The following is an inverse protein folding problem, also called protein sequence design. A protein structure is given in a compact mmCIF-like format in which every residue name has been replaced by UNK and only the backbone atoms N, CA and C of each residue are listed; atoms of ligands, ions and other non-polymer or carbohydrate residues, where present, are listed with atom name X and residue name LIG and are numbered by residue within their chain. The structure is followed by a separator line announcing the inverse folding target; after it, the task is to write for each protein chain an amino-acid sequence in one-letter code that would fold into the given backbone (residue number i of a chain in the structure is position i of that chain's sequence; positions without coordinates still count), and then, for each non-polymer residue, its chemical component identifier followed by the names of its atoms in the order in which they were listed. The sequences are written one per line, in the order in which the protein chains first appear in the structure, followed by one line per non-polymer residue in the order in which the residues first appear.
data_IF_133206098010
#
_entry.id   IF_133206098010
#
_cell.length_a   1.000
_cell.length_b   1.000
_cell.length_c   1.000
_cell.angle_alpha   90.00
_cell.angle_beta   90.00
_cell.angle_gamma   90.00
#
_symmetry.space_group_name_H-M   'P 1'
#
loop_
_entity.id
_entity.type
_entity.pdbx_description
1 polymer ?
#
# COMPACT_ATOMS: atom_id res chain seq x y z
N UNK A 1 -83.14 -7.50 43.65
CA UNK A 1 -83.27 -6.03 43.16
C UNK A 1 -82.19 -5.44 42.89
N UNK A 2 -82.13 -4.39 42.40
CA UNK A 2 -80.53 -4.40 41.03
C UNK A 2 -80.06 -2.80 41.78
N UNK A 3 -78.95 -2.36 41.23
CA UNK A 3 -78.53 -2.36 40.02
C UNK A 3 -77.41 -2.07 40.41
N UNK A 4 -76.60 -2.36 38.76
CA UNK A 4 -75.17 -1.47 37.95
C UNK A 4 -75.55 -0.17 38.23
N UNK A 5 -73.96 0.70 37.95
CA UNK A 5 -72.98 1.45 37.06
C UNK A 5 -71.44 1.81 37.56
N UNK A 6 -70.60 1.35 36.69
CA UNK A 6 -69.32 1.95 35.96
C UNK A 6 -68.88 3.12 36.45
N UNK A 7 -67.95 3.63 36.58
CA UNK A 7 -66.50 3.54 35.23
C UNK A 7 -65.54 3.77 36.23
N UNK A 8 -64.55 3.40 35.07
CA UNK A 8 -62.76 3.72 35.01
C UNK A 8 -61.79 3.72 35.29
N UNK A 9 -60.92 3.03 34.58
CA UNK A 9 -59.55 2.49 34.17
C UNK A 9 -58.41 3.71 34.73
N UNK A 10 -57.65 3.53 35.02
CA UNK A 10 -56.25 4.11 34.92
C UNK A 10 -55.32 2.83 35.18
N UNK A 11 -54.66 2.57 33.43
CA UNK A 11 -53.63 1.95 33.87
C UNK A 11 -52.19 2.95 34.02
N UNK A 12 -51.41 2.22 34.57
CA UNK A 12 -50.17 2.50 34.68
C UNK A 12 -49.51 1.93 33.33
N UNK A 13 -49.22 2.58 32.30
CA UNK A 13 -48.02 1.78 31.60
C UNK A 13 -46.68 2.89 31.83
N UNK A 14 -45.62 1.95 32.39
CA UNK A 14 -44.46 2.28 32.23
C UNK A 14 -44.10 2.31 31.01
N UNK A 15 -43.73 3.43 30.49
CA UNK A 15 -42.81 3.64 28.97
C UNK A 15 -41.05 3.10 29.44
N UNK A 16 -41.16 2.07 28.03
CA UNK A 16 -40.01 1.64 27.61
C UNK A 16 -39.57 2.86 26.71
N UNK A 17 -38.47 3.47 27.14
CA UNK A 17 -38.02 4.23 26.25
C UNK A 17 -36.96 3.47 25.35
N UNK A 18 -37.64 3.85 23.98
CA UNK A 18 -36.69 3.27 23.16
C UNK A 18 -35.97 4.49 22.74
N UNK A 19 -34.63 3.43 22.52
CA UNK A 19 -33.57 4.62 22.11
C UNK A 19 -33.68 5.00 20.51
N UNK A 20 -33.98 6.45 20.35
CA UNK A 20 -34.46 6.86 19.27
C UNK A 20 -33.49 7.47 18.88
N UNK A 21 -32.35 6.36 18.48
CA UNK A 21 -31.67 6.88 17.37
C UNK A 21 -31.74 7.60 15.91
N UNK A 22 -31.36 8.98 16.22
CA UNK A 22 -32.04 9.77 15.08
C UNK A 22 -31.79 9.72 13.97
N UNK A 23 -32.28 9.39 12.22
CA UNK A 23 -32.02 9.78 11.44
C UNK A 23 -30.67 10.80 11.27
N UNK A 24 -30.72 11.65 11.64
CA UNK A 24 -29.11 12.45 11.34
C UNK A 24 -28.49 12.36 11.65
N UNK A 25 -28.10 11.04 12.86
CA UNK A 25 -26.54 10.53 13.28
C UNK A 25 -26.24 9.36 12.15
N UNK A 26 -27.49 8.85 11.42
CA UNK A 26 -27.22 8.15 10.26
C UNK A 26 -26.92 8.69 8.88
N UNK A 27 -27.77 9.87 9.26
CA UNK A 27 -27.26 11.00 7.67
C UNK A 27 -25.49 11.40 7.63
N UNK A 28 -25.42 11.96 9.17
CA UNK A 28 -24.24 12.12 9.33
C UNK A 28 -22.99 11.09 9.28
N UNK A 29 -22.80 9.60 9.64
CA UNK A 29 -22.32 8.58 9.40
C UNK A 29 -22.50 8.23 8.31
N UNK A 30 -23.26 8.19 7.18
CA UNK A 30 -23.35 8.18 5.47
C UNK A 30 -22.55 8.89 5.06
N UNK A 31 -22.70 10.39 5.24
CA UNK A 31 -21.70 11.33 4.34
C UNK A 31 -20.49 11.58 5.23
N UNK A 32 -19.78 10.85 6.41
CA UNK A 32 -18.71 10.91 6.68
C UNK A 32 -18.08 9.84 5.95
N UNK A 33 -18.73 8.42 5.87
CA UNK A 33 -17.88 7.27 5.24
C UNK A 33 -18.16 7.62 3.32
N UNK A 34 -19.09 8.17 2.77
CA UNK A 34 -19.20 8.61 1.65
C UNK A 34 -17.60 9.56 1.36
N UNK A 35 -17.53 10.35 2.05
CA UNK A 35 -16.21 11.74 2.27
C UNK A 35 -14.98 10.59 2.41
N UNK A 36 -15.18 10.00 3.34
CA UNK A 36 -13.80 8.87 3.07
C UNK A 36 -13.21 7.71 2.15
N UNK A 37 -14.71 7.12 1.46
CA UNK A 37 -14.50 6.70 0.38
C UNK A 37 -14.16 7.72 -1.08
N UNK A 38 -14.14 8.93 -1.28
CA UNK A 38 -14.04 9.63 -1.89
C UNK A 38 -12.32 9.98 -1.66
N UNK A 39 -11.79 10.30 -0.46
CA UNK A 39 -11.47 10.03 0.08
C UNK A 39 -9.71 9.28 -0.03
N UNK A 40 -10.41 8.19 -0.19
CA UNK A 40 -9.27 6.69 -0.65
C UNK A 40 -9.82 6.83 -2.16
N UNK A 41 -10.05 6.58 -2.49
CA UNK A 41 -10.29 6.68 -4.41
C UNK A 41 -9.38 7.91 -5.12
N UNK A 42 -9.39 9.18 -4.71
CA UNK A 42 -8.04 10.37 -4.79
C UNK A 42 -6.78 9.43 -4.85
N UNK A 43 -6.51 8.64 -3.87
CA UNK A 43 -5.10 8.07 -3.16
C UNK A 43 -5.06 6.96 -4.29
N UNK A 44 -6.25 6.04 -4.32
CA UNK A 44 -5.38 5.13 -5.88
C UNK A 44 -5.24 5.47 -6.60
N UNK A 45 -5.94 6.65 -7.28
CA UNK A 45 -5.88 7.59 -8.58
C UNK A 45 -4.44 8.49 -8.46
N UNK A 46 -3.66 8.80 -7.67
CA UNK A 46 -2.62 9.61 -7.17
C UNK A 46 -1.56 8.29 -7.60
N UNK A 47 -1.85 7.48 -6.92
CA UNK A 47 -0.66 5.77 -7.46
C UNK A 47 -0.83 5.69 -8.46
N UNK A 48 -1.69 5.45 -9.30
CA UNK A 48 -1.84 5.04 -10.02
C UNK A 48 -0.89 6.60 -11.42
N UNK A 49 -1.14 7.22 -11.35
CA UNK A 49 -0.39 8.88 -11.66
C UNK A 49 0.66 8.61 -11.46
N UNK A 50 1.20 8.50 -9.99
CA UNK A 50 3.05 8.30 -9.69
C UNK A 50 3.49 7.11 -10.82
N UNK A 51 2.66 5.81 -10.37
CA UNK A 51 3.15 4.58 -11.49
C UNK A 51 3.63 5.60 -13.15
N UNK A 52 2.65 6.40 -13.72
CA UNK A 52 2.62 6.51 -15.08
C UNK A 52 3.26 7.72 -15.14
N UNK A 53 3.78 8.53 -13.94
CA UNK A 53 4.92 9.36 -13.82
C UNK A 53 6.13 8.91 -13.85
N UNK A 54 6.56 7.83 -13.28
CA UNK A 54 7.60 7.16 -13.23
C UNK A 54 7.84 6.80 -14.32
N UNK A 55 7.46 5.68 -14.78
CA UNK A 55 7.49 5.61 -16.62
C UNK A 55 7.76 5.90 -17.60
N UNK A 56 7.01 7.84 -17.40
CA UNK A 56 6.59 8.51 -18.36
C UNK A 56 8.18 9.44 -18.21
N UNK A 57 8.65 9.54 -16.71
CA UNK A 57 10.08 10.22 -16.61
C UNK A 57 11.06 9.63 -17.30
N UNK A 58 11.31 8.20 -16.72
CA UNK A 58 12.48 7.15 -17.23
C UNK A 58 12.41 7.05 -19.19
N UNK A 59 11.12 7.22 -19.50
CA UNK A 59 11.03 7.58 -21.17
C UNK A 59 10.80 8.67 -21.67
N UNK A 60 11.20 9.65 -20.91
CA UNK A 60 11.00 11.20 -21.48
C UNK A 60 12.28 11.53 -21.48
N UNK A 61 12.77 11.31 -20.58
CA UNK A 61 14.53 12.26 -20.20
C UNK A 61 15.10 11.53 -21.18
N UNK A 62 15.30 10.59 -21.95
CA UNK A 62 15.96 9.60 -23.09
C UNK A 62 15.75 10.86 -23.87
N UNK A 63 15.05 11.68 -24.35
CA UNK A 63 14.78 12.31 -25.58
C UNK A 63 15.76 13.72 -25.41
N UNK A 64 16.07 14.07 -23.86
CA UNK A 64 16.71 15.33 -23.12
C UNK A 64 18.12 15.38 -23.16
N UNK A 65 18.07 14.17 -23.18
CA UNK A 65 19.66 13.84 -22.36
C UNK A 65 20.79 12.88 -23.58
N UNK A 66 20.08 12.50 -24.78
CA UNK A 66 21.16 12.65 -25.74
C UNK A 66 22.51 13.67 -26.15
N UNK A 67 21.84 14.56 -25.19
CA UNK A 67 23.14 16.15 -25.26
C UNK A 67 23.85 16.55 -24.40
N UNK A 68 23.93 15.70 -23.34
CA UNK A 68 24.64 16.15 -22.00
C UNK A 68 25.42 14.75 -21.55
N UNK A 69 26.70 15.64 -20.99
CA UNK A 69 27.84 14.62 -20.61
C UNK A 69 27.34 13.69 -19.65
N UNK A 70 27.94 12.54 -19.16
CA UNK A 70 28.20 11.79 -18.03
C UNK A 70 29.06 12.35 -16.87
N UNK A 71 27.42 13.40 -16.29
CA UNK A 71 27.56 13.24 -14.79
C UNK A 71 27.80 12.40 -13.38
N UNK A 72 28.50 12.22 -12.18
CA UNK A 72 28.56 11.43 -11.61
C UNK A 72 27.72 11.88 -10.38
N UNK A 73 26.31 12.91 -10.81
CA UNK A 73 25.53 13.19 -9.92
C UNK A 73 24.37 12.21 -9.90
N UNK A 74 23.49 11.79 -9.17
CA UNK A 74 22.49 10.93 -9.44
C UNK A 74 21.50 11.86 -10.07
N UNK A 75 20.97 11.76 -11.30
CA UNK A 75 20.15 12.33 -12.38
C UNK A 75 18.83 12.46 -11.44
N UNK A 76 18.47 14.18 -11.65
CA UNK A 76 16.89 14.65 -11.12
C UNK A 76 16.60 13.70 -10.75
N UNK A 77 15.73 12.55 -12.17
CA UNK A 77 14.61 11.74 -12.19
C UNK A 77 14.47 10.76 -11.30
N UNK A 78 16.27 10.07 -10.31
CA UNK A 78 16.63 9.21 -9.34
C UNK A 78 15.51 9.72 -7.94
N UNK A 79 15.66 10.63 -7.81
CA UNK A 79 15.57 11.68 -6.43
C UNK A 79 14.38 11.88 -6.98
N UNK A 80 13.46 12.39 -8.27
CA UNK A 80 12.26 12.22 -8.25
C UNK A 80 11.29 10.39 -8.07
N UNK A 81 11.84 9.33 -7.95
CA UNK A 81 11.81 8.47 -8.00
C UNK A 81 11.45 8.17 -6.79
N UNK A 82 12.49 8.09 -5.96
CA UNK A 82 12.53 8.17 -4.08
C UNK A 82 11.37 8.62 -4.09
N UNK A 83 11.47 9.92 -4.06
CA UNK A 83 10.19 10.85 -3.39
C UNK A 83 9.07 10.52 -3.72
N UNK A 84 8.68 9.60 -5.08
CA UNK A 84 7.26 9.45 -5.54
C UNK A 84 7.25 8.13 -4.16
N UNK A 85 8.36 7.07 -4.01
CA UNK A 85 8.12 6.21 -3.36
C UNK A 85 7.98 6.64 -1.74
N UNK A 86 8.22 7.69 -1.54
CA UNK A 86 8.33 8.16 -0.06
C UNK A 86 6.59 9.24 0.08
N UNK A 87 6.66 9.32 -0.83
CA UNK A 87 4.83 9.51 -0.67
C UNK A 87 3.67 8.61 -0.97
N UNK A 88 4.11 7.49 -1.36
CA UNK A 88 3.43 6.38 -1.36
C UNK A 88 3.38 5.73 -0.17
N UNK A 89 4.24 5.48 0.44
CA UNK A 89 4.72 4.80 2.11
C UNK A 89 4.10 6.07 2.70
N UNK A 90 3.89 7.05 2.62
CA UNK A 90 3.34 7.93 3.92
C UNK A 90 1.99 7.92 3.87
N UNK A 91 1.00 7.41 2.24
CA UNK A 91 0.14 7.20 2.29
C UNK A 91 -0.47 6.04 3.25
N UNK A 92 0.42 5.49 3.52
CA UNK A 92 0.21 3.88 4.44
C UNK A 92 0.47 4.10 5.25
N UNK A 93 -1.00 3.90 6.45
CA UNK A 93 -1.32 4.32 7.78
C UNK A 93 -1.54 3.07 8.12
N UNK A 94 -1.26 2.48 9.64
CA UNK A 94 -1.75 1.19 9.93
C UNK A 94 -3.53 0.88 9.41
N UNK A 95 -4.26 2.06 10.02
CA UNK A 95 -5.34 2.32 10.19
C UNK A 95 -6.16 2.37 8.51
N UNK A 96 -5.66 2.25 7.79
CA UNK A 96 -5.76 2.89 6.21
C UNK A 96 -6.87 1.42 5.77
N UNK A 97 -7.42 2.01 4.17
CA UNK A 97 -8.18 0.41 4.02
C UNK A 97 -7.25 -0.39 3.34
N UNK A 98 -7.49 -1.57 3.50
CA UNK A 98 -6.86 -2.37 3.00
C UNK A 98 -6.60 -2.71 1.55
N UNK A 99 -7.06 -1.96 0.89
CA UNK A 99 -6.67 -1.55 -1.29
C UNK A 99 -5.84 -0.93 -0.96
N UNK A 100 -5.55 0.20 0.03
CA UNK A 100 -4.31 1.02 -0.25
C UNK A 100 -3.24 0.36 -0.33
N UNK A 101 -3.13 -0.24 1.25
CA UNK A 101 -2.17 -1.10 1.38
C UNK A 101 -1.77 -2.28 0.00
N UNK A 102 -2.85 -3.07 -0.45
CA UNK A 102 -2.45 -3.69 -1.63
C UNK A 102 -1.75 -3.00 -2.55
N UNK A 103 -2.82 -1.65 -3.12
CA UNK A 103 -2.21 -1.00 -4.22
C UNK A 103 -0.79 -0.29 -4.05
N UNK A 104 -0.57 0.16 -2.89
CA UNK A 104 0.73 0.76 -2.78
C UNK A 104 1.74 -0.46 -3.29
N UNK A 105 1.20 -1.16 -2.50
CA UNK A 105 2.55 -2.70 -2.79
C UNK A 105 2.25 -2.76 -4.07
N UNK A 106 1.57 -3.09 -5.02
CA UNK A 106 1.51 -2.99 -6.19
C UNK A 106 2.49 -2.15 -7.29
N UNK A 107 1.81 -1.00 -6.76
CA UNK A 107 2.52 0.72 -7.61
C UNK A 107 4.05 0.40 -6.73
N UNK A 108 4.64 0.17 -6.07
CA UNK A 108 5.84 0.01 -5.94
C UNK A 108 6.34 -1.13 -6.45
N UNK A 109 5.87 -1.97 -6.67
CA UNK A 109 6.37 -3.50 -7.61
C UNK A 109 6.44 -2.85 -8.94
N UNK A 110 5.54 -1.71 -9.74
CA UNK A 110 5.77 -1.67 -10.83
C UNK A 110 6.75 -0.58 -10.79
N UNK A 111 7.13 0.27 -10.18
CA UNK A 111 7.93 0.82 -10.03
C UNK A 111 9.71 0.61 -10.27
N UNK A 112 9.36 -0.91 -9.19
CA UNK A 112 10.77 -2.00 -9.47
C UNK A 112 11.03 -2.09 -11.04
N UNK A 113 9.78 -3.06 -11.41
CA UNK A 113 9.65 -3.02 -12.79
C UNK A 113 10.75 -2.47 -13.56
N UNK A 114 9.93 -1.18 -13.43
CA UNK A 114 10.43 -0.40 -14.05
C UNK A 114 11.63 0.48 -14.28
N UNK A 115 12.21 0.00 -13.33
CA UNK A 115 13.72 0.33 -12.93
C UNK A 115 14.41 -0.50 -13.41
N UNK A 116 14.27 -1.69 -13.35
CA UNK A 116 15.15 -2.91 -13.58
C UNK A 116 15.12 -3.08 -15.51
N UNK A 117 14.10 -2.50 -16.20
CA UNK A 117 14.04 -2.69 -17.57
C UNK A 117 14.61 -1.56 -18.11
N UNK A 118 14.67 -0.57 -17.48
CA UNK A 118 15.65 1.45 -17.44
C UNK A 118 17.03 0.83 -17.62
N UNK A 119 17.41 0.31 -18.91
CA UNK A 119 18.56 -0.69 -19.57
C UNK A 119 19.31 -0.21 -20.30
N UNK A 120 18.50 0.67 -21.36
CA UNK A 120 18.89 0.80 -22.88
C UNK A 120 19.68 2.26 -22.83
N UNK A 121 19.46 3.20 -22.36
CA UNK A 121 19.84 4.48 -22.19
C UNK A 121 20.48 5.57 -20.74
N UNK A 122 21.67 6.30 -20.86
CA UNK A 122 22.49 6.75 -20.04
C UNK A 122 21.28 7.25 -18.57
N UNK A 123 19.95 7.52 -18.78
CA UNK A 123 19.28 7.76 -17.53
C UNK A 123 19.17 6.64 -16.69
N UNK A 124 18.28 5.79 -17.39
CA UNK A 124 17.89 3.85 -16.94
C UNK A 124 19.64 2.92 -16.10
N UNK A 125 20.59 3.25 -17.25
CA UNK A 125 21.78 3.38 -16.42
C UNK A 125 22.40 3.69 -15.04
N UNK A 126 22.33 5.25 -14.96
CA UNK A 126 22.27 5.80 -13.78
C UNK A 126 21.30 5.57 -12.81
N UNK A 127 20.19 5.30 -13.08
CA UNK A 127 18.73 5.33 -12.30
C UNK A 127 19.45 3.93 -11.83
N UNK A 128 19.55 2.89 -12.42
CA UNK A 128 19.64 1.42 -12.10
C UNK A 128 20.99 1.59 -10.92
N UNK A 129 22.05 2.42 -11.23
CA UNK A 129 23.28 2.75 -10.69
C UNK A 129 23.29 3.17 -8.99
N UNK A 130 22.25 4.35 -8.83
CA UNK A 130 21.42 4.36 -7.93
C UNK A 130 21.15 3.90 -7.14
N UNK A 131 20.05 2.62 -7.42
CA UNK A 131 18.97 2.39 -6.90
C UNK A 131 19.65 0.91 -6.75
N UNK A 132 21.20 0.82 -6.65
CA UNK A 132 22.18 -0.70 -7.08
C UNK A 132 22.61 -0.23 -4.94
N UNK A 133 22.61 1.34 -4.75
CA UNK A 133 23.33 2.21 -3.47
C UNK A 133 22.33 1.68 -2.59
N UNK A 134 20.98 2.22 -2.80
CA UNK A 134 20.12 2.46 -1.79
C UNK A 134 19.05 1.43 -2.01
N UNK A 135 18.30 1.42 -0.65
CA UNK A 135 17.57 0.43 -0.39
C UNK A 135 16.09 0.83 -0.19
N UNK A 136 15.75 2.27 -1.00
CA UNK A 136 14.12 3.08 -1.01
C UNK A 136 13.36 2.09 -1.10
N UNK A 137 13.27 1.23 -2.58
CA UNK A 137 12.17 0.92 -2.53
C UNK A 137 11.69 -0.61 -1.60
N UNK A 138 13.25 -1.51 -1.44
CA UNK A 138 12.93 -2.46 -0.91
C UNK A 138 12.51 -2.17 1.14
N UNK A 139 13.08 -0.74 1.46
CA UNK A 139 12.49 -0.48 2.89
C UNK A 139 10.63 -0.16 2.99
N UNK A 140 10.25 0.92 1.40
CA UNK A 140 9.25 1.16 1.08
C UNK A 140 8.41 -0.11 1.43
N UNK A 141 8.49 -0.81 0.44
CA UNK A 141 7.59 -2.24 0.71
C UNK A 141 7.62 -3.02 1.94
N UNK A 142 8.80 -2.50 2.90
CA UNK A 142 8.88 -3.23 3.84
C UNK A 142 7.99 -2.41 5.01
N UNK A 143 7.84 -1.11 4.77
CA UNK A 143 7.34 -0.26 5.76
C UNK A 143 5.53 -0.54 5.19
N UNK A 144 5.47 -0.93 4.32
CA UNK A 144 3.85 -1.11 3.73
C UNK A 144 3.52 -2.53 4.42
N UNK A 145 4.16 -3.66 4.35
CA UNK A 145 4.06 -4.62 4.80
C UNK A 145 3.82 -4.96 6.56
N UNK A 146 4.63 -4.03 7.35
CA UNK A 146 4.48 -3.78 8.92
C UNK A 146 3.83 -3.79 9.20
N UNK A 147 2.85 -2.48 8.27
CA UNK A 147 1.99 -2.04 8.73
C UNK A 147 0.38 -2.53 8.24
N UNK A 148 0.51 -3.51 7.38
CA UNK A 148 -0.40 -4.13 7.18
C UNK A 148 -1.65 -5.47 8.03
N UNK A 149 -2.78 -5.16 8.14
CA UNK A 149 -2.93 -6.20 9.15
C UNK A 149 -2.85 -7.50 8.59
N UNK A 150 -3.00 -8.63 9.32
CA UNK A 150 -3.11 -10.04 8.99
C UNK A 150 -3.84 -10.45 8.14
N UNK A 151 -5.42 -10.19 8.48
CA UNK A 151 -6.21 -10.69 7.14
C UNK A 151 -6.08 -10.48 5.96
N UNK A 152 -4.91 -9.03 5.80
CA UNK A 152 -4.63 -8.51 4.71
C UNK A 152 -3.55 -9.14 4.01
N UNK A 153 -2.75 -9.72 5.00
CA UNK A 153 -1.36 -10.78 4.59
C UNK A 153 -1.96 -11.96 4.14
N UNK A 154 -2.92 -12.53 5.32
CA UNK A 154 -3.47 -13.62 4.98
C UNK A 154 -4.51 -13.65 3.01
N UNK A 155 -4.98 -12.80 2.66
CA UNK A 155 -5.51 -12.54 1.55
C UNK A 155 -4.76 -12.57 0.32
N UNK A 156 -3.25 -11.74 0.37
CA UNK A 156 -2.44 -11.77 -0.52
C UNK A 156 -1.76 -13.49 -0.65
N UNK A 157 -1.61 -14.24 0.32
CA UNK A 157 -0.74 -15.46 0.73
C UNK A 157 -1.97 -16.94 0.03
N UNK A 158 -3.35 -15.99 0.31
CA UNK A 158 -4.40 -17.53 -0.30
C UNK A 158 -4.56 -16.86 -2.09
N UNK A 159 -4.33 -15.67 -2.34
CA UNK A 159 -4.37 -15.15 -3.93
C UNK A 159 -3.47 -16.17 -4.45
N UNK A 160 -3.97 -17.18 -5.43
CA UNK A 160 -3.22 -18.01 -6.45
C UNK A 160 -3.76 -17.66 -7.53
N UNK A 161 -4.14 -16.43 -7.91
CA UNK A 161 -4.46 -16.33 -9.32
C UNK A 161 -2.72 -16.06 -10.33
N UNK A 162 -2.65 -16.47 -11.64
CA UNK A 162 -1.98 -16.28 -12.09
C UNK A 162 -0.91 -14.82 -12.02
N UNK A 163 -1.91 -13.47 -11.60
CA UNK A 163 -1.33 -12.26 -11.63
C UNK A 163 -1.75 -11.55 -10.40
N UNK A 164 -1.69 -12.98 -8.97
CA UNK A 164 -1.45 -12.59 -7.82
C UNK A 164 -0.52 -11.27 -7.64
N UNK A 165 -0.52 -10.83 -6.31
CA UNK A 165 0.82 -9.73 -6.03
C UNK A 165 2.01 -10.52 -5.74
N UNK A 166 1.50 -11.61 -4.96
CA UNK A 166 2.74 -12.25 -4.11
C UNK A 166 3.75 -12.70 -5.46
N UNK A 167 3.27 -13.40 -6.27
CA UNK A 167 3.75 -13.91 -7.46
C UNK A 167 4.55 -13.05 -8.70
N UNK A 168 3.78 -11.55 -8.86
CA UNK A 168 4.47 -10.25 -9.23
C UNK A 168 5.76 -9.99 -8.26
N UNK A 169 5.75 -9.91 -7.20
CA UNK A 169 6.76 -9.51 -6.43
C UNK A 169 7.89 -10.88 -6.89
N UNK A 170 7.83 -12.12 -6.96
CA UNK A 170 8.41 -12.96 -6.89
C UNK A 170 8.94 -12.94 -8.93
N UNK A 171 8.42 -12.43 -9.64
CA UNK A 171 8.67 -12.17 -11.09
C UNK A 171 9.70 -10.86 -10.72
N UNK A 172 9.10 -9.47 -9.72
CA UNK A 172 10.15 -9.11 -9.82
C UNK A 172 11.53 -8.90 -9.05
N UNK A 173 11.34 -10.02 -8.01
CA UNK A 173 12.77 -10.41 -7.38
C UNK A 173 13.44 -11.39 -8.15
N UNK A 174 13.44 -11.69 -9.47
CA UNK A 174 13.95 -12.68 -10.14
C UNK A 174 14.89 -11.52 -11.20
N UNK A 175 13.63 -10.56 -11.92
CA UNK A 175 14.17 -9.62 -12.61
C UNK A 175 15.26 -8.95 -12.12
N UNK A 176 15.56 -8.24 -10.66
CA UNK A 176 16.11 -7.38 -10.39
C UNK A 176 17.43 -8.44 -9.86
N UNK A 177 17.42 -9.63 -9.54
CA UNK A 177 18.35 -10.32 -9.51
C UNK A 177 18.91 -10.38 -10.68
N UNK A 178 18.25 -10.60 -11.55
CA UNK A 178 19.42 -10.77 -13.28
C UNK A 178 19.82 -9.35 -13.50
N UNK A 179 19.85 -8.36 -12.85
CA UNK A 179 20.12 -6.66 -12.64
C UNK A 179 21.20 -6.60 -11.78
N UNK A 180 21.18 -7.30 -10.61
CA UNK A 180 21.91 -7.06 -9.51
C UNK A 180 21.29 -6.00 -9.15
N UNK A 181 20.29 -6.03 -8.89
CA UNK A 181 19.18 -4.75 -8.18
C UNK A 181 18.01 -5.21 -6.63
N UNK A 182 17.86 -4.31 -5.91
CA UNK A 182 16.81 -4.61 -4.99
C UNK A 182 17.57 -6.15 -4.12
N UNK A 183 18.28 -6.27 -3.71
CA UNK A 183 18.80 -7.64 -2.95
C UNK A 183 17.91 -7.68 -1.86
N UNK A 184 17.65 -6.84 -1.24
CA UNK A 184 16.17 -6.76 -0.06
C UNK A 184 15.15 -7.33 0.01
N UNK A 185 14.62 -7.65 -1.48
CA UNK A 185 13.31 -7.59 -2.14
C UNK A 185 13.15 -9.36 -1.38
N UNK A 186 14.10 -10.29 -1.00
CA UNK A 186 13.89 -11.80 -0.41
C UNK A 186 13.33 -11.29 0.78
N UNK A 187 14.15 -10.49 1.62
CA UNK A 187 13.55 -10.07 3.10
C UNK A 187 11.88 -9.40 3.29
N UNK A 188 11.73 -8.84 2.26
CA UNK A 188 10.02 -8.51 2.22
C UNK A 188 9.35 -9.62 2.10
N UNK A 189 9.79 -10.37 0.98
CA UNK A 189 8.86 -11.66 0.52
C UNK A 189 8.59 -12.74 1.93
N UNK A 190 10.05 -13.05 2.72
CA UNK A 190 10.20 -13.64 3.68
C UNK A 190 9.07 -12.88 4.77
N UNK A 191 9.54 -12.41 5.15
CA UNK A 191 8.33 -11.27 6.23
C UNK A 191 6.74 -11.55 5.84
N UNK A 192 6.55 -11.33 4.66
CA UNK A 192 4.83 -11.81 3.73
C UNK A 192 4.38 -12.94 4.17
N UNK A 193 5.62 -13.68 4.48
CA UNK A 193 5.06 -15.55 4.38
C UNK A 193 5.28 -15.78 6.00
N UNK A 194 5.50 -14.99 6.51
CA UNK A 194 5.76 -15.28 8.40
C UNK A 194 7.10 -16.39 8.38
N UNK A 195 8.29 -16.00 6.97
CA UNK A 195 9.41 -17.17 7.31
C UNK A 195 10.68 -15.61 7.91
N UNK A 196 9.84 -15.44 9.43
CA UNK A 196 10.73 -14.58 10.07
C UNK A 196 11.99 -15.59 10.48
N UNK A 197 13.24 -14.93 10.19
CA UNK A 197 14.38 -15.05 10.56
C UNK A 197 14.05 -15.38 12.34
N UNK A 198 13.35 -16.46 13.09
CA UNK A 198 14.24 -16.95 14.80
C UNK A 198 15.35 -17.51 13.64
N UNK A 199 16.21 -16.58 14.20
CA UNK A 199 17.37 -16.76 14.87
C UNK A 199 17.26 -17.72 15.74
N UNK A 200 17.16 -18.92 16.11
CA UNK A 200 17.25 -19.97 16.97
C UNK A 200 18.64 -19.22 17.90
N UNK A 201 17.49 -18.85 19.22
CA UNK A 201 17.92 -18.69 20.61
C UNK A 201 19.01 -19.96 21.12
N UNK A 202 19.49 -19.78 20.40
CA UNK A 202 20.27 -21.61 20.98
C UNK A 202 21.57 -21.38 22.30
N UNK A 203 20.52 -21.51 23.19
CA UNK A 203 21.08 -21.88 24.37
C UNK A 203 22.43 -21.34 25.38
N UNK A 204 22.97 -20.95 25.83
CA UNK A 204 23.72 -20.56 26.74
C UNK A 204 24.42 -22.40 27.40
N UNK A 205 24.96 -22.53 26.92
CA UNK A 205 25.82 -23.55 27.62
C UNK A 205 27.50 -23.74 27.29
N UNK A 206 28.19 -22.96 28.26
CA UNK A 206 29.87 -23.09 28.65
C UNK A 206 29.94 -22.51 29.58
#
# INVERSE_FOLDING_TARGET
MPVRTRSQTKAASEAVTTVDTTESDVEAEESVRKALGEAEQRVLLEFSRLARFVRGEINVTYERICQLEESDDPPDTAAKIEQSIQTIVEHCRPNADPKIHLNALDTLRSIGVAICRSSTDIVGIQVRRHFRQVRTLENGMMNIVTVMREEEIEKLLSDTAPQSLLRMLHHLQRTAQGCCLFDGLEEVIGYIRGDSQDTEDDEDEN
#
